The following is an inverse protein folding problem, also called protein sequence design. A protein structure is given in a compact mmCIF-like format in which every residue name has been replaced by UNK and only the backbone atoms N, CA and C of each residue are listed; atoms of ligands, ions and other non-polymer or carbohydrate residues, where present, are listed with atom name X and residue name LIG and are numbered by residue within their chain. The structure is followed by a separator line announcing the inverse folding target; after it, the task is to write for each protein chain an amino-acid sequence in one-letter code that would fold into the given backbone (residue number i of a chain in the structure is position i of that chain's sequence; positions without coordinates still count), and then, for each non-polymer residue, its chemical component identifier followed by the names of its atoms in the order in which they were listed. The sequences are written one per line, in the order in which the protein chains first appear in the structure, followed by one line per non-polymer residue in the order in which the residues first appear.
data_IF_663445660739
#
_entry.id   IF_663445660739
#
_cell.length_a   1.000
_cell.length_b   1.000
_cell.length_c   1.000
_cell.angle_alpha   90.00
_cell.angle_beta   90.00
_cell.angle_gamma   90.00
#
_symmetry.space_group_name_H-M   'P 1'
#
loop_
_entity.id
_entity.type
_entity.pdbx_description
1 polymer ?
#
# COMPACT_ATOMS: atom_id res chain seq x y z
N UNK A 1 -14.36 -18.27 18.52
CA UNK A 1 -13.78 -17.68 17.90
C UNK A 1 -14.41 -16.07 17.44
N UNK A 2 -14.47 -15.23 17.92
CA UNK A 2 -15.06 -14.12 17.15
C UNK A 2 -14.41 -13.79 15.66
N UNK A 3 -14.74 -13.70 14.65
CA UNK A 3 -13.91 -13.35 13.26
C UNK A 3 -13.43 -12.11 13.43
N UNK A 4 -12.70 -11.67 12.23
CA UNK A 4 -12.13 -9.92 12.25
C UNK A 4 -13.62 -9.44 11.79
N UNK A 5 -13.48 -8.09 12.24
CA UNK A 5 -14.57 -6.70 11.65
C UNK A 5 -13.83 -6.59 10.54
N UNK A 6 -15.33 -6.14 9.78
CA UNK A 6 -14.58 -5.13 9.07
C UNK A 6 -13.61 -3.90 8.45
N UNK A 7 -12.34 -4.25 7.89
CA UNK A 7 -11.39 -2.99 7.86
C UNK A 7 -10.49 -3.54 8.30
N UNK A 8 -9.49 -2.37 8.79
CA UNK A 8 -7.83 -2.54 8.91
C UNK A 8 -7.89 -3.86 10.39
N UNK A 9 -6.70 -4.72 10.25
CA UNK A 9 -6.84 -4.86 11.31
C UNK A 9 -6.34 -4.35 13.29
N UNK A 10 -7.26 -4.79 14.16
CA UNK A 10 -6.84 -4.21 15.46
C UNK A 10 -5.01 -4.06 15.71
N UNK A 11 -4.78 -2.75 16.16
CA UNK A 11 -3.46 -3.35 16.41
C UNK A 11 -2.47 -4.01 17.42
N UNK A 12 -3.40 -4.44 18.33
CA UNK A 12 -2.76 -5.86 19.00
C UNK A 12 -2.36 -6.99 18.20
N UNK A 13 -3.63 -7.17 16.94
CA UNK A 13 -3.49 -8.46 15.97
C UNK A 13 -2.29 -7.57 15.28
N UNK A 14 -1.99 -6.49 14.72
CA UNK A 14 -1.24 -6.34 13.17
C UNK A 14 0.10 -7.13 14.22
N UNK A 15 0.55 -6.14 15.27
CA UNK A 15 1.52 -6.24 16.54
C UNK A 15 2.14 -7.89 16.02
N UNK A 16 1.09 -8.60 16.17
CA UNK A 16 1.36 -10.13 17.20
C UNK A 16 1.41 -10.79 15.60
N UNK A 17 0.27 -11.03 14.96
CA UNK A 17 0.03 -11.46 14.08
C UNK A 17 1.21 -11.72 13.11
N UNK A 18 1.42 -10.34 11.80
CA UNK A 18 1.81 -9.81 11.37
C UNK A 18 3.18 -9.12 11.63
N UNK A 19 3.35 -8.09 12.28
CA UNK A 19 4.86 -7.25 12.68
C UNK A 19 6.25 -8.21 12.97
N UNK A 20 5.49 -8.98 14.06
CA UNK A 20 6.23 -9.83 15.10
C UNK A 20 6.53 -11.19 14.19
N UNK A 21 6.30 -11.13 12.98
CA UNK A 21 6.84 -12.57 12.24
C UNK A 21 7.56 -11.55 10.77
N UNK A 22 7.96 -10.68 11.18
CA UNK A 22 9.07 -10.08 9.93
C UNK A 22 9.99 -10.94 9.78
N UNK A 23 10.96 -11.01 8.91
CA UNK A 23 12.29 -11.84 8.94
C UNK A 23 13.46 -11.18 9.41
N UNK A 24 14.49 -11.32 8.85
CA UNK A 24 15.38 -10.76 9.00
C UNK A 24 15.77 -9.41 8.80
N UNK A 25 16.43 -8.71 9.67
CA UNK A 25 17.25 -7.35 9.58
C UNK A 25 18.03 -7.00 8.25
N UNK A 26 17.58 -5.39 7.56
CA UNK A 26 18.53 -5.38 6.49
C UNK A 26 18.86 -4.29 6.80
N UNK A 27 20.19 -3.89 6.41
CA UNK A 27 21.18 -2.76 6.99
C UNK A 27 20.66 -1.42 6.06
N UNK A 28 19.94 -2.13 4.89
CA UNK A 28 19.62 -1.31 3.81
C UNK A 28 18.29 -0.63 4.00
N UNK A 29 17.39 -1.20 5.18
CA UNK A 29 16.23 -0.94 5.38
C UNK A 29 16.24 0.56 6.42
N UNK A 30 16.33 1.41 6.09
CA UNK A 30 16.10 2.93 6.72
C UNK A 30 14.40 2.96 7.50
N UNK A 31 13.54 2.78 6.80
CA UNK A 31 12.11 2.23 7.95
C UNK A 31 11.67 1.35 7.77
N UNK A 32 10.99 0.78 8.43
CA UNK A 32 10.45 -0.84 8.83
C UNK A 32 9.40 -0.57 8.89
N UNK A 33 8.51 -1.79 8.22
CA UNK A 33 6.89 -2.09 9.04
C UNK A 33 6.82 -1.45 10.20
N UNK A 34 6.12 -1.17 10.76
CA UNK A 34 5.25 -0.31 12.01
C UNK A 34 4.05 0.19 12.06
N UNK A 35 3.42 -0.03 13.16
CA UNK A 35 2.68 0.73 13.59
C UNK A 35 2.62 2.20 13.27
N UNK A 36 1.43 2.46 12.36
CA UNK A 36 1.53 4.19 12.44
C UNK A 36 2.81 4.50 11.55
N UNK A 37 3.37 3.87 10.84
CA UNK A 37 4.20 4.07 9.24
C UNK A 37 3.58 3.74 7.96
N UNK A 38 3.66 4.65 7.52
CA UNK A 38 2.67 4.68 6.10
C UNK A 38 3.62 4.18 5.19
N UNK A 39 5.07 4.13 5.21
CA UNK A 39 5.68 3.47 3.69
C UNK A 39 6.92 3.06 4.36
N UNK A 40 7.50 2.27 3.71
CA UNK A 40 9.12 1.95 4.27
C UNK A 40 10.18 2.57 3.02
N UNK A 41 11.07 3.10 3.82
CA UNK A 41 12.04 3.46 3.05
C UNK A 41 13.66 2.31 2.98
N UNK A 42 14.06 2.66 1.55
CA UNK A 42 15.46 2.08 1.85
C UNK A 42 16.73 2.80 1.01
N UNK A 43 17.88 2.57 1.66
CA UNK A 43 19.01 2.89 1.00
C UNK A 43 18.91 3.03 -0.37
N UNK A 44 19.32 4.42 -1.46
CA UNK A 44 19.21 3.77 -3.03
C UNK A 44 20.87 3.91 -3.10
N UNK A 45 21.19 4.99 -2.87
CA UNK A 45 22.86 5.43 -2.99
C UNK A 45 23.24 6.42 -1.36
N UNK A 46 24.09 6.66 -1.22
CA UNK A 46 24.85 7.48 -0.10
C UNK A 46 24.23 9.02 0.25
N UNK A 47 23.22 9.32 -0.24
CA UNK A 47 22.33 10.73 -0.33
C UNK A 47 21.09 10.44 -0.36
N UNK A 48 20.28 9.38 -0.54
CA UNK A 48 19.12 9.43 -1.32
C UNK A 48 18.44 7.82 -0.70
N UNK A 49 17.18 8.33 -0.86
CA UNK A 49 16.44 6.91 0.20
C UNK A 49 14.98 6.77 -0.79
N UNK A 50 15.05 5.67 -1.34
CA UNK A 50 13.62 4.96 -1.91
C UNK A 50 12.55 4.72 -0.97
N UNK A 51 11.44 5.35 -1.54
CA UNK A 51 10.43 4.97 -0.44
C UNK A 51 9.61 4.55 -1.10
N UNK A 52 8.70 3.06 -0.94
CA UNK A 52 8.15 2.07 -1.33
C UNK A 52 6.67 2.24 -0.44
N UNK A 53 5.93 2.11 -1.37
CA UNK A 53 3.90 1.90 0.03
C UNK A 53 3.80 1.57 -1.48
N UNK A 54 2.57 0.27 -0.85
CA UNK A 54 1.30 -0.22 -1.19
C UNK A 54 -0.06 0.01 -0.72
N UNK A 55 -0.64 0.14 -1.16
CA UNK A 55 -2.54 0.22 -0.65
C UNK A 55 -3.62 -0.39 -1.42
N UNK A 56 -4.10 -1.23 -1.21
CA UNK A 56 -5.06 -2.67 -1.76
C UNK A 56 -6.74 -1.20 -1.81
N UNK A 57 -6.83 -0.86 -2.80
CA UNK A 57 -8.03 -0.50 -2.70
C UNK A 57 -9.24 -1.74 -2.98
N UNK A 58 -9.92 -1.72 -1.97
CA UNK A 58 -10.92 -3.18 -2.29
C UNK A 58 -12.68 -2.82 -2.10
N UNK A 59 -12.76 -1.57 -1.89
CA UNK A 59 -14.33 -1.30 -1.37
C UNK A 59 -14.72 0.03 -1.73
N UNK A 60 -13.79 0.58 -2.51
CA UNK A 60 -14.16 1.68 -3.42
C UNK A 60 -15.51 1.17 -4.63
N UNK A 61 -16.68 1.81 -4.43
CA UNK A 61 -17.84 1.64 -5.37
C UNK A 61 -17.51 2.40 -6.62
N UNK A 62 -16.74 3.51 -6.88
CA UNK A 62 -16.33 4.54 -7.90
C UNK A 62 -15.09 4.71 -7.57
N UNK A 63 -14.39 5.19 -8.55
CA UNK A 63 -13.29 5.94 -8.65
C UNK A 63 -11.73 5.52 -8.12
N UNK A 64 -11.88 4.10 -7.81
CA UNK A 64 -10.89 2.96 -7.69
C UNK A 64 -9.43 3.56 -8.10
N UNK A 65 -9.71 3.39 -9.70
CA UNK A 65 -8.58 3.61 -10.15
C UNK A 65 -7.42 4.99 -9.98
N UNK A 66 -8.10 6.08 -9.56
CA UNK A 66 -8.14 7.44 -8.96
C UNK A 66 -7.34 7.16 -7.81
N UNK A 67 -8.04 6.39 -6.57
CA UNK A 67 -7.96 6.59 -5.54
C UNK A 67 -6.73 5.44 -5.01
N UNK A 68 -6.54 4.72 -6.17
CA UNK A 68 -5.50 3.47 -6.39
C UNK A 68 -3.98 4.32 -6.69
N UNK A 69 -4.17 5.40 -6.72
CA UNK A 69 -3.03 6.56 -7.10
C UNK A 69 -2.80 7.73 -6.03
N UNK A 70 -3.64 8.24 -6.12
CA UNK A 70 -3.41 9.04 -4.83
C UNK A 70 -3.39 9.07 -3.58
N UNK A 71 -3.89 7.42 -2.94
CA UNK A 71 -3.59 6.57 -1.84
C UNK A 71 -2.29 6.72 -1.69
N UNK A 72 -1.48 5.75 -2.83
CA UNK A 72 -0.26 5.14 -2.34
C UNK A 72 1.00 6.82 -2.54
N UNK A 73 0.60 7.49 -3.53
CA UNK A 73 1.15 8.88 -3.33
C UNK A 73 1.48 9.91 -2.29
N UNK A 74 -0.19 9.57 -1.32
CA UNK A 74 -0.33 10.28 0.07
C UNK A 74 0.47 9.95 1.60
N UNK A 75 0.71 8.65 0.95
CA UNK A 75 1.86 8.00 1.56
C UNK A 75 3.48 8.04 1.67
N UNK A 76 3.42 8.20 0.31
CA UNK A 76 4.88 8.50 0.36
C UNK A 76 5.13 10.18 0.53
N UNK A 77 3.89 10.94 0.14
CA UNK A 77 3.96 12.74 0.47
C UNK A 77 4.51 12.41 2.01
N UNK A 78 3.52 11.71 3.12
CA UNK A 78 4.26 11.54 4.43
C UNK A 78 5.31 11.30 4.97
N UNK A 79 6.13 11.24 4.21
CA UNK A 79 7.53 10.80 4.13
C UNK A 79 8.39 11.56 3.43
N UNK A 80 8.30 12.63 2.90
CA UNK A 80 8.91 14.20 2.10
C UNK A 80 9.34 13.05 0.74
N UNK A 81 8.93 12.07 0.46
CA UNK A 81 9.13 11.45 -0.95
C UNK A 81 8.44 11.87 -2.31
N UNK A 82 9.39 11.93 -3.46
CA UNK A 82 8.47 12.45 -4.20
C UNK A 82 7.83 11.46 -5.60
N UNK A 83 7.03 11.19 -5.60
CA UNK A 83 6.02 10.26 -6.79
C UNK A 83 6.91 10.08 -7.77
N UNK A 84 7.86 8.91 -7.95
CA UNK A 84 8.60 8.70 -9.37
C UNK A 84 7.79 8.12 -10.82
N UNK A 85 6.83 6.82 -9.65
CA UNK A 85 6.02 5.72 -10.18
C UNK A 85 5.07 5.13 -9.62
N UNK A 86 4.14 4.06 -9.85
CA UNK A 86 3.32 3.50 -9.32
C UNK A 86 3.19 2.17 -10.06
N UNK A 87 3.27 1.14 -8.81
CA UNK A 87 2.98 -0.42 -9.03
C UNK A 87 1.56 -1.05 -8.95
N UNK A 88 0.73 -1.15 -9.82
CA UNK A 88 -0.45 -1.17 -9.83
C UNK A 88 -0.23 -3.14 -10.02
N UNK A 89 -1.68 -3.15 -8.92
CA UNK A 89 -2.03 -4.69 -9.04
C UNK A 89 -3.79 -4.52 -9.30
N UNK A 90 -4.31 -4.97 -10.21
CA UNK A 90 -5.72 -4.63 -10.54
C UNK A 90 -6.40 -6.82 -10.57
N UNK A 91 -7.42 -6.63 -9.51
CA UNK A 91 -7.84 -7.65 -9.38
C UNK A 91 -9.44 -7.32 -9.71
N UNK A 92 -10.21 -8.06 -10.51
CA UNK A 92 -11.40 -8.39 -10.63
C UNK A 92 -12.29 -9.13 -10.82
N UNK A 93 -13.38 -9.10 -10.18
CA UNK A 93 -13.95 -10.22 -9.97
C UNK A 93 -14.81 -10.89 -11.61
N UNK A 94 -15.14 -12.13 -11.39
CA UNK A 94 -15.75 -12.98 -12.68
C UNK A 94 -16.98 -12.23 -13.33
N UNK A 95 -17.13 -12.03 -13.72
CA UNK A 95 -18.46 -11.38 -14.74
C UNK A 95 -18.26 -9.58 -14.79
N UNK A 96 -16.90 -9.08 -14.41
CA UNK A 96 -16.76 -7.74 -15.14
C UNK A 96 -16.88 -7.94 -16.56
N UNK A 97 -17.26 -6.22 -16.96
CA UNK A 97 -17.14 -6.18 -18.22
C UNK A 97 -15.97 -5.54 -18.52
N UNK A 98 -15.62 -5.66 -19.95
CA UNK A 98 -14.51 -4.76 -20.64
C UNK A 98 -14.74 -2.99 -19.90
N UNK A 99 -16.26 -2.39 -20.23
CA UNK A 99 -16.25 -0.91 -20.15
C UNK A 99 -16.03 -0.93 -18.49
N UNK A 100 -16.22 -1.60 -17.61
CA UNK A 100 -16.03 -1.27 -16.24
C UNK A 100 -14.58 -1.59 -16.08
N UNK A 101 -13.51 -2.18 -16.46
CA UNK A 101 -12.41 -2.51 -16.38
C UNK A 101 -11.42 -1.13 -17.17
N UNK A 102 -12.06 -0.48 -18.27
CA UNK A 102 -11.50 0.28 -19.23
C UNK A 102 -11.67 1.74 -18.14
N UNK A 103 -13.01 2.20 -17.52
CA UNK A 103 -13.24 3.20 -16.57
C UNK A 103 -12.27 2.89 -15.38
N UNK A 104 -12.01 1.89 -14.79
CA UNK A 104 -10.86 1.93 -13.65
C UNK A 104 -9.74 2.30 -14.15
N UNK A 105 -9.07 1.70 -14.88
CA UNK A 105 -7.79 1.71 -15.80
C UNK A 105 -7.68 3.47 -16.60
N UNK A 106 -9.04 3.91 -16.87
CA UNK A 106 -8.43 5.17 -17.34
C UNK A 106 -8.61 6.55 -16.69
N UNK A 107 -7.92 5.86 -15.20
CA UNK A 107 -8.27 6.78 -13.81
C UNK A 107 -6.80 6.44 -13.27
N UNK A 108 -6.37 5.30 -13.55
CA UNK A 108 -4.66 4.93 -12.87
C UNK A 108 -3.44 6.07 -13.70
#
# INVERSE_FOLDING_TARGET
MTGLRTGKLPPALLRELVLGKLGARRPETLVRAQLGVDAAAVAFDSDSACVLTTDPITTATHGAGRLAVHVVCNDLACLGAEPIGVLATLLFPEGVTPTAIAETCDHI
#
